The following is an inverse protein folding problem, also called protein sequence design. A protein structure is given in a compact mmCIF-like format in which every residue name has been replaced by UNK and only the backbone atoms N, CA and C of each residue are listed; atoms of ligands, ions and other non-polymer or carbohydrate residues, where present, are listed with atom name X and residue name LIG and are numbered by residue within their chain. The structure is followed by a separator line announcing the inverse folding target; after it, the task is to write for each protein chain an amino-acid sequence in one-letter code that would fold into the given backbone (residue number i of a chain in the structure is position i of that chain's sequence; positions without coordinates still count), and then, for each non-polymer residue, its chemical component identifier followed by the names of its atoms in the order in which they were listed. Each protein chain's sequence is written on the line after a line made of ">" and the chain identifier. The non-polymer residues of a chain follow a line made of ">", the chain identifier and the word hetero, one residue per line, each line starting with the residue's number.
data_IF_669466948877
#
_entry.id   IF_669466948877
#
_cell.length_a   1.000
_cell.length_b   1.000
_cell.length_c   1.000
_cell.angle_alpha   90.00
_cell.angle_beta   90.00
_cell.angle_gamma   90.00
#
_symmetry.space_group_name_H-M   'P 1'
#
loop_
_entity.id
_entity.type
_entity.pdbx_description
1 polymer ?
#
# COMPACT_ATOMS: atom_id res chain seq x y z
N UNK A 1 -10.23 -14.76 -22.71
CA UNK A 1 -9.00 -14.73 -22.58
C UNK A 1 -8.44 -13.47 -20.99
N UNK A 2 -8.94 -14.04 -19.53
CA UNK A 2 -8.56 -13.38 -18.79
C UNK A 2 -7.11 -13.16 -18.81
N UNK A 3 -6.10 -11.74 -19.32
CA UNK A 3 -4.97 -11.68 -18.88
C UNK A 3 -4.16 -11.91 -17.48
N UNK A 4 -3.28 -12.78 -17.29
CA UNK A 4 -2.43 -13.16 -16.34
C UNK A 4 -2.39 -11.53 -15.71
N UNK A 5 -3.20 -10.77 -14.36
CA UNK A 5 -3.17 -9.78 -13.48
C UNK A 5 -2.09 -9.57 -13.16
N UNK A 6 -0.64 -9.58 -14.09
CA UNK A 6 0.24 -8.16 -14.04
C UNK A 6 -0.70 -7.27 -13.57
N UNK A 7 -0.21 -7.05 -11.99
CA UNK A 7 -0.53 -5.41 -11.42
C UNK A 7 -0.41 -4.45 -12.54
N UNK A 8 -1.24 -3.64 -12.92
CA UNK A 8 -0.78 -2.17 -13.44
C UNK A 8 0.54 -1.94 -13.26
N UNK A 9 1.17 -1.10 -13.83
CA UNK A 9 2.50 -0.60 -13.56
C UNK A 9 2.44 0.23 -12.42
N UNK A 10 1.22 1.14 -12.27
CA UNK A 10 0.86 1.77 -10.84
C UNK A 10 0.30 1.01 -9.75
N UNK A 11 -0.08 -0.20 -9.84
CA UNK A 11 -0.15 -1.25 -8.38
C UNK A 11 1.01 -1.90 -8.24
N UNK A 12 1.03 -1.77 -6.85
CA UNK A 12 2.05 -3.21 -5.62
C UNK A 12 1.23 -4.44 -5.77
N UNK A 13 1.96 -5.57 -6.50
CA UNK A 13 2.08 -7.32 -5.88
C UNK A 13 2.07 -7.31 -4.51
N UNK A 14 1.22 -8.17 -3.83
CA UNK A 14 1.51 -8.17 -2.83
C UNK A 14 2.33 -9.94 -2.65
N UNK A 15 2.29 -10.02 -1.74
CA UNK A 15 3.71 -11.18 -1.06
C UNK A 15 3.19 -12.52 -1.93
N UNK A 16 1.59 -12.71 -1.68
CA UNK A 16 0.87 -13.63 -2.14
C UNK A 16 1.15 -13.68 -3.39
N UNK A 17 1.89 -12.61 -4.26
CA UNK A 17 1.74 -12.77 -5.64
C UNK A 17 0.30 -12.78 -7.06
N UNK A 18 -0.93 -13.06 -6.02
CA UNK A 18 -2.22 -12.71 -6.71
C UNK A 18 -2.79 -11.45 -6.59
N UNK A 19 -2.59 -10.78 -5.39
CA UNK A 19 -3.30 -9.73 -4.76
C UNK A 19 -2.57 -8.12 -5.62
N UNK A 20 -3.45 -7.64 -6.08
CA UNK A 20 -2.62 -6.04 -6.69
C UNK A 20 -3.61 -5.08 -5.71
N UNK A 21 -2.87 -3.80 -5.29
CA UNK A 21 -3.21 -3.67 -4.26
C UNK A 21 -2.74 -2.11 -5.17
N UNK A 22 -2.58 -0.63 -4.75
CA UNK A 22 -2.58 0.46 -5.66
C UNK A 22 -0.89 0.81 -4.78
N UNK A 23 -0.40 1.24 -5.90
CA UNK A 23 1.35 1.86 -5.06
C UNK A 23 1.34 2.62 -4.07
N UNK A 24 0.36 3.60 -4.15
CA UNK A 24 0.20 4.35 -2.48
C UNK A 24 -0.48 3.93 -1.65
N UNK A 25 -1.12 2.64 -1.56
CA UNK A 25 -1.35 2.10 -0.09
C UNK A 25 -0.66 0.90 0.20
N UNK A 26 0.53 1.40 -0.15
CA UNK A 26 2.02 0.64 0.69
C UNK A 26 2.13 1.59 2.00
N UNK A 27 2.63 1.09 3.37
CA UNK A 27 3.07 1.53 4.01
C UNK A 27 1.59 2.90 4.98
N UNK A 28 0.32 2.60 4.36
CA UNK A 28 -0.66 3.71 4.61
C UNK A 28 -1.07 3.18 6.14
N UNK A 29 -0.67 2.26 6.79
CA UNK A 29 -1.35 1.47 8.22
C UNK A 29 -2.85 1.23 8.09
N UNK A 30 -3.18 0.76 7.00
CA UNK A 30 -4.18 -0.16 6.60
C UNK A 30 -3.70 -1.36 6.05
N UNK A 31 -4.36 -2.69 6.43
CA UNK A 31 -3.69 -3.90 5.72
C UNK A 31 -4.59 -4.25 4.07
N UNK A 32 -4.19 -3.97 3.51
CA UNK A 32 -4.60 -4.27 1.70
C UNK A 32 -4.08 -5.25 1.65
N UNK A 33 -2.99 -5.79 1.70
CA UNK A 33 -2.95 -6.94 1.19
C UNK A 33 -3.45 -8.21 2.24
N UNK A 34 -4.35 -9.14 2.01
CA UNK A 34 -4.63 -10.87 2.89
C UNK A 34 -3.66 -10.78 4.07
N UNK A 35 -2.44 -10.80 3.22
CA UNK A 35 -1.37 -11.37 4.22
C UNK A 35 -0.38 -10.36 4.84
N UNK A 36 -1.02 -8.66 4.79
CA UNK A 36 -0.84 -7.41 5.02
C UNK A 36 0.83 -7.73 5.10
N UNK A 37 1.33 -8.01 3.84
CA UNK A 37 3.02 -7.67 3.30
C UNK A 37 2.86 -5.96 2.99
N UNK A 38 2.01 -5.61 2.40
CA UNK A 38 2.01 -3.71 2.28
C UNK A 38 2.26 -3.05 3.53
N UNK A 39 2.18 -3.85 4.77
CA UNK A 39 2.88 -3.17 5.97
C UNK A 39 3.81 -3.62 6.70
N UNK A 40 4.24 -4.74 5.97
CA UNK A 40 5.70 -5.46 6.68
C UNK A 40 6.74 -4.28 6.63
N UNK A 41 7.19 -4.76 7.73
CA UNK A 41 8.62 -4.09 7.64
C UNK A 41 9.64 -4.44 6.62
N UNK A 42 9.76 -5.32 5.88
CA UNK A 42 10.60 -5.84 4.97
C UNK A 42 10.10 -4.97 3.83
N UNK A 43 8.80 -4.61 3.49
CA UNK A 43 8.33 -3.88 2.24
C UNK A 43 8.13 -2.36 2.78
N UNK A 44 8.32 -2.13 3.93
CA UNK A 44 8.28 -0.90 4.69
C UNK A 44 8.88 -0.69 5.56
N UNK A 45 10.60 -0.85 4.81
CA UNK A 45 11.60 -0.40 5.61
C UNK A 45 11.85 1.22 6.61
N UNK A 46 10.69 2.05 6.15
CA UNK A 46 11.15 3.52 6.50
C UNK A 46 9.88 3.98 7.27
N UNK A 47 9.60 3.48 8.89
CA UNK A 47 8.72 3.26 9.15
C UNK A 47 8.33 4.91 9.70
N UNK A 48 9.16 5.75 9.99
CA UNK A 48 8.77 7.08 10.67
C UNK A 48 8.10 8.02 10.04
N UNK A 49 8.47 8.59 8.58
CA UNK A 49 8.28 9.72 7.93
C UNK A 49 7.97 9.56 6.27
N UNK A 50 6.77 8.60 5.71
CA UNK A 50 6.39 9.20 4.28
C UNK A 50 5.28 8.94 4.95
N UNK A 51 4.08 10.06 4.78
CA UNK A 51 2.55 10.26 4.97
C UNK A 51 2.39 9.59 3.54
N UNK A 52 2.23 8.50 2.87
CA UNK A 52 1.54 8.00 2.08
C UNK A 52 0.01 8.66 2.76
N UNK A 53 -0.86 9.09 1.66
CA UNK A 53 -2.69 9.14 1.86
C UNK A 53 -2.81 8.12 2.21
N UNK A 54 -3.68 7.88 3.87
CA UNK A 54 -4.91 6.91 4.05
C UNK A 54 -5.64 6.39 2.71
N UNK A 55 -5.73 5.37 2.16
CA UNK A 55 -6.79 5.38 1.47
C UNK A 55 -8.16 5.30 1.95
N UNK A 56 -8.65 5.21 3.34
CA UNK A 56 -9.58 5.63 3.71
C UNK A 56 -10.09 7.25 3.43
N UNK A 57 -9.92 8.21 2.75
CA UNK A 57 -10.27 9.27 1.89
C UNK A 57 -9.41 10.30 1.98
N UNK A 58 -9.93 10.99 1.14
CA UNK A 58 -9.05 12.47 0.31
C UNK A 58 -9.28 13.79 1.00
N UNK A 59 -9.06 14.02 2.41
CA UNK A 59 -9.56 14.77 3.11
C UNK A 59 -8.63 15.19 4.32
N UNK A 60 -7.87 14.32 4.85
CA UNK A 60 -6.77 14.15 5.72
C UNK A 60 -5.46 13.97 5.57
N UNK A 61 -4.98 15.32 5.15
CA UNK A 61 -3.79 15.29 5.15
C UNK A 61 -3.34 16.28 6.48
N UNK A 62 -3.67 15.94 7.42
CA UNK A 62 -3.68 16.42 9.00
C UNK A 62 -2.29 16.02 9.05
N UNK A 63 -1.38 17.24 8.76
CA UNK A 63 -0.30 17.12 10.02
C UNK A 63 0.29 16.17 10.98
N UNK A 64 0.88 14.65 10.85
CA UNK A 64 1.17 14.23 12.49
C UNK A 64 2.48 15.39 12.48
N UNK A 65 2.54 16.63 12.88
CA UNK A 65 3.46 17.38 13.66
C UNK A 65 2.98 18.70 13.79
N UNK A 66 2.01 18.95 14.65
CA UNK A 66 1.51 19.61 15.97
C UNK A 66 1.20 19.14 17.00
#
# INVERSE_FOLDING_TARGET
>A
MEAPKTCSSKQFVCKDGVTCISKGWRCDREKDCPDGSDEEPDVCPHSTVSRCPTNTNVEEQSSVST
#
